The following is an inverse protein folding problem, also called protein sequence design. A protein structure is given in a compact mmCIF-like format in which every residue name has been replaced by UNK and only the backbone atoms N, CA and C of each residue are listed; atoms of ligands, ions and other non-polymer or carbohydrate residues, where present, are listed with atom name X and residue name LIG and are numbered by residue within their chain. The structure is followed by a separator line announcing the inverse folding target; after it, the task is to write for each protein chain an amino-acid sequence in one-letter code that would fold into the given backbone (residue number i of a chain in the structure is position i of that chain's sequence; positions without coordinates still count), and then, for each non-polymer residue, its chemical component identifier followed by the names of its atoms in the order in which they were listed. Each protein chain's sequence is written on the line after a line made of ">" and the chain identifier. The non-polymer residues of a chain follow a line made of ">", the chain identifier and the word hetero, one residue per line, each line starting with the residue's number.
data_IF_421749061946
#
_entry.id   IF_421749061946
#
_cell.length_a   1.000
_cell.length_b   1.000
_cell.length_c   1.000
_cell.angle_alpha   90.00
_cell.angle_beta   90.00
_cell.angle_gamma   90.00
#
_symmetry.space_group_name_H-M   'P 1'
#
loop_
_entity.id
_entity.type
_entity.pdbx_description
1 polymer ?
#
# COMPACT_ATOMS: atom_id res chain seq x y z
N UNK A 1 -42.25 -10.05 67.06
CA UNK A 1 -42.68 -9.51 65.64
C UNK A 1 -42.63 -10.48 64.65
N UNK A 2 -43.02 -11.16 63.95
CA UNK A 2 -42.75 -11.63 62.18
C UNK A 2 -41.57 -12.93 62.48
N UNK A 3 -42.00 -14.40 61.99
CA UNK A 3 -42.49 -15.17 61.13
C UNK A 3 -41.60 -15.64 61.03
N UNK A 4 -41.13 -17.24 60.80
CA UNK A 4 -41.55 -18.40 59.78
C UNK A 4 -41.06 -18.58 58.82
N UNK A 5 -39.98 -19.54 58.29
CA UNK A 5 -40.74 -20.57 58.15
C UNK A 5 -39.86 -20.23 56.73
N UNK A 6 -39.42 -21.94 56.19
CA UNK A 6 -39.44 -23.31 55.99
C UNK A 6 -38.31 -24.11 55.20
N UNK A 7 -37.74 -25.51 55.63
CA UNK A 7 -37.79 -26.29 54.51
C UNK A 7 -37.12 -25.85 53.58
N UNK A 8 -36.04 -26.91 53.13
CA UNK A 8 -36.23 -28.34 52.67
C UNK A 8 -34.60 -28.45 51.73
N UNK A 9 -33.39 -29.25 52.62
CA UNK A 9 -33.23 -30.57 52.22
C UNK A 9 -32.71 -30.93 50.50
N UNK A 10 -31.50 -30.79 49.66
CA UNK A 10 -31.40 -31.62 48.78
C UNK A 10 -30.11 -31.58 49.08
N UNK A 11 -29.16 -32.71 48.88
CA UNK A 11 -28.17 -33.72 48.21
C UNK A 11 -27.34 -32.89 47.37
N UNK A 12 -26.04 -33.21 49.18
CA UNK A 12 -24.70 -32.71 48.25
C UNK A 12 -24.11 -33.77 47.26
N UNK A 13 -24.15 -33.72 46.31
CA UNK A 13 -23.87 -34.88 44.86
C UNK A 13 -22.06 -34.07 44.80
N UNK A 14 -21.52 -35.03 45.50
CA UNK A 14 -20.04 -34.78 45.00
C UNK A 14 -19.43 -34.98 43.43
N UNK A 15 -19.64 -34.16 42.28
CA UNK A 15 -18.79 -33.75 41.52
C UNK A 15 -17.62 -33.55 41.54
N UNK A 16 -16.82 -33.94 41.25
CA UNK A 16 -15.33 -33.99 40.67
C UNK A 16 -15.60 -33.57 39.62
N UNK A 17 -15.42 -31.96 39.33
CA UNK A 17 -15.27 -31.29 38.00
C UNK A 17 -13.26 -30.76 38.10
N UNK A 18 -13.15 -31.69 38.00
CA UNK A 18 -11.37 -31.47 37.45
C UNK A 18 -11.53 -30.34 36.41
N UNK A 19 -11.29 -29.02 36.83
CA UNK A 19 -11.16 -28.26 35.94
C UNK A 19 -9.59 -28.12 35.05
N UNK A 20 -9.59 -28.51 34.27
CA UNK A 20 -8.32 -28.95 33.31
C UNK A 20 -8.37 -26.96 32.89
N UNK A 21 -7.13 -26.56 33.63
CA UNK A 21 -6.44 -25.06 33.18
C UNK A 21 -5.63 -25.43 32.18
N UNK A 22 -6.72 -25.57 30.77
CA UNK A 22 -5.59 -25.18 29.38
C UNK A 22 -5.28 -23.68 29.62
N UNK A 23 -4.12 -23.29 30.48
CA UNK A 23 -3.71 -22.01 30.19
C UNK A 23 -2.95 -22.57 28.41
N UNK A 24 -4.13 -21.70 27.91
CA UNK A 24 -3.77 -21.34 25.68
C UNK A 24 -2.94 -20.32 26.23
N UNK A 25 -1.46 -20.22 26.25
CA UNK A 25 -0.43 -19.70 25.89
C UNK A 25 -0.36 -19.30 25.12
N UNK A 26 -1.49 -18.34 24.42
CA UNK A 26 -1.01 -17.51 23.00
C UNK A 26 0.31 -17.11 23.03
N UNK A 27 1.56 -17.69 22.56
CA UNK A 27 2.80 -17.33 22.25
C UNK A 27 1.86 -16.40 21.39
N UNK A 28 2.22 -14.92 21.39
CA UNK A 28 1.79 -14.23 20.11
C UNK A 28 3.38 -13.52 19.94
N UNK A 29 3.96 -14.61 18.90
CA UNK A 29 5.19 -14.01 18.31
C UNK A 29 5.44 -12.76 18.18
N UNK A 30 5.19 -11.87 18.57
CA UNK A 30 5.92 -10.49 18.83
C UNK A 30 7.38 -11.12 17.89
N UNK A 31 7.57 -10.89 16.52
CA UNK A 31 8.43 -10.27 16.21
C UNK A 31 8.83 -9.03 16.06
N UNK A 32 10.06 -8.69 17.21
CA UNK A 32 10.38 -8.11 17.29
C UNK A 32 11.39 -7.61 16.26
N UNK A 33 10.37 -7.59 14.95
CA UNK A 33 11.14 -6.68 13.70
C UNK A 33 12.27 -5.82 14.52
N UNK A 34 13.55 -6.11 14.12
CA UNK A 34 14.41 -5.28 14.33
C UNK A 34 13.82 -3.67 13.99
N UNK A 35 13.28 -3.02 14.22
CA UNK A 35 13.19 -1.34 14.03
C UNK A 35 14.62 -1.05 14.49
N UNK A 36 15.00 0.27 13.87
CA UNK A 36 16.42 0.69 14.00
C UNK A 36 16.28 1.76 12.39
N UNK A 37 17.25 2.68 12.95
CA UNK A 37 17.25 3.50 11.76
C UNK A 37 18.17 3.17 10.59
N UNK A 38 18.52 1.61 10.66
CA UNK A 38 19.25 1.06 10.20
C UNK A 38 18.69 0.37 8.98
N UNK A 39 19.33 0.53 7.59
CA UNK A 39 18.65 -0.92 6.55
C UNK A 39 18.43 -1.81 6.23
N UNK A 40 17.50 -2.52 7.63
CA UNK A 40 17.24 -3.80 8.29
C UNK A 40 16.22 -4.39 7.46
N UNK A 41 15.40 -3.96 6.95
CA UNK A 41 14.08 -4.20 6.24
C UNK A 41 13.81 -4.01 4.30
N UNK A 42 15.31 -4.93 3.99
CA UNK A 42 15.06 -4.78 2.38
C UNK A 42 13.92 -4.87 1.59
N UNK A 43 13.65 -4.36 0.93
CA UNK A 43 12.67 -4.12 -0.15
C UNK A 43 12.56 -6.09 -0.96
N UNK A 44 11.48 -6.63 -0.93
CA UNK A 44 11.49 -7.67 -0.91
C UNK A 44 10.57 -7.74 -2.52
N UNK A 45 10.40 -8.71 -3.17
CA UNK A 45 10.02 -9.01 -5.02
C UNK A 45 8.66 -9.15 -4.35
N UNK A 46 7.57 -8.70 -4.90
CA UNK A 46 6.63 -9.27 -4.67
C UNK A 46 5.90 -9.71 -6.38
N UNK A 47 6.52 -9.47 -6.85
CA UNK A 47 5.82 -9.96 -8.71
C UNK A 47 7.60 -9.13 -9.48
N UNK A 48 7.57 -10.53 -10.58
CA UNK A 48 8.20 -9.98 -11.43
C UNK A 48 8.00 -11.10 -12.86
N UNK A 49 8.40 -10.75 -13.97
CA UNK A 49 8.11 -11.43 -14.86
C UNK A 49 7.92 -10.47 -16.27
N UNK A 50 8.12 -10.84 -17.43
CA UNK A 50 7.64 -9.97 -18.33
C UNK A 50 6.53 -10.01 -18.97
N UNK A 51 6.61 -8.81 -19.89
CA UNK A 51 5.50 -8.06 -20.69
C UNK A 51 5.58 -7.11 -22.03
N UNK A 52 4.60 -7.38 -22.53
CA UNK A 52 4.75 -6.56 -24.02
C UNK A 52 3.62 -5.84 -23.77
N UNK A 53 4.26 -4.21 -23.29
CA UNK A 53 3.77 -3.29 -22.94
C UNK A 53 4.57 -2.43 -21.87
N UNK A 54 3.91 -2.08 -20.60
CA UNK A 54 5.10 -1.32 -19.84
C UNK A 54 4.52 -1.01 -18.37
N UNK A 55 5.24 -0.10 -17.57
CA UNK A 55 5.00 -0.28 -16.02
C UNK A 55 4.69 1.84 -16.04
N UNK A 56 4.28 2.44 -15.45
CA UNK A 56 3.56 3.27 -15.29
C UNK A 56 3.72 3.75 -13.69
N UNK A 57 4.51 4.75 -13.20
CA UNK A 57 4.43 4.95 -11.75
C UNK A 57 3.96 6.24 -11.60
N UNK A 58 3.03 6.76 -10.59
CA UNK A 58 3.17 7.93 -10.16
C UNK A 58 2.41 8.69 -9.51
N UNK A 59 2.48 9.79 -8.71
CA UNK A 59 2.20 10.13 -7.27
C UNK A 59 1.03 11.03 -7.41
N UNK A 60 0.67 11.27 -8.67
CA UNK A 60 -0.94 12.08 -8.67
C UNK A 60 -0.58 13.74 -8.27
N UNK A 61 -1.71 14.19 -8.02
CA UNK A 61 -1.30 15.30 -7.05
C UNK A 61 -0.79 15.32 -5.49
N UNK A 62 -0.56 14.25 -5.15
CA UNK A 62 -0.21 14.20 -3.91
C UNK A 62 1.22 14.81 -3.28
N UNK A 63 0.31 15.38 -2.11
CA UNK A 63 1.81 15.92 -1.16
C UNK A 63 1.93 15.68 0.01
N UNK A 64 2.23 16.10 1.45
CA UNK A 64 2.68 15.90 2.55
C UNK A 64 1.17 16.03 3.43
N UNK A 65 0.46 15.47 4.08
CA UNK A 65 -0.67 16.01 4.19
C UNK A 65 -0.80 16.88 5.48
N UNK A 66 0.02 16.69 6.27
CA UNK A 66 0.34 17.21 7.70
C UNK A 66 -0.46 15.59 8.66
N UNK A 67 -0.53 16.51 9.80
CA UNK A 67 -1.68 15.30 11.03
C UNK A 67 -2.93 15.36 10.46
N UNK A 68 -3.34 13.84 10.40
CA UNK A 68 -4.69 13.98 9.83
C UNK A 68 -5.19 13.43 11.22
N UNK A 69 -6.03 13.97 12.32
CA UNK A 69 -6.83 13.65 12.87
C UNK A 69 -8.05 12.84 13.00
N UNK A 70 -8.50 12.37 13.88
CA UNK A 70 -10.28 11.16 13.58
C UNK A 70 -10.68 12.01 12.82
N UNK A 71 -11.31 11.24 11.31
CA UNK A 71 -12.44 11.70 10.79
C UNK A 71 -11.82 12.58 9.47
N UNK A 72 -10.09 13.48 9.90
CA UNK A 72 -9.69 13.80 8.63
C UNK A 72 -10.09 12.96 7.75
N UNK A 73 -9.56 13.73 6.38
CA UNK A 73 -9.79 13.16 5.13
C UNK A 73 -8.97 13.83 3.94
N UNK A 74 -7.57 12.81 3.60
CA UNK A 74 -7.24 13.27 2.30
C UNK A 74 -7.29 13.01 1.23
N UNK A 75 -7.13 13.65 0.11
CA UNK A 75 -7.60 13.58 -1.18
C UNK A 75 -6.30 13.46 -2.37
N UNK A 76 -6.30 12.19 -3.40
CA UNK A 76 -5.41 12.03 -4.01
C UNK A 76 -6.25 12.23 -5.35
N UNK A 77 -5.87 12.89 -6.56
CA UNK A 77 -6.30 12.67 -8.12
C UNK A 77 -5.07 12.24 -8.72
N UNK A 78 -5.21 11.18 -9.68
CA UNK A 78 -4.43 10.64 -10.54
C UNK A 78 -5.24 10.87 -11.86
N UNK A 79 -4.22 11.70 -13.01
CA UNK A 79 -5.04 11.44 -14.40
C UNK A 79 -3.73 10.37 -14.89
N UNK A 80 -5.00 9.51 -15.61
CA UNK A 80 -4.29 8.15 -16.17
C UNK A 80 -4.66 7.99 -17.42
N UNK A 81 -5.14 9.78 -18.01
CA UNK A 81 -5.11 9.57 -19.81
C UNK A 81 -3.82 8.83 -20.46
N UNK A 82 -2.39 9.41 -20.03
CA UNK A 82 -1.35 9.46 -19.91
C UNK A 82 -0.61 7.49 -19.65
N UNK A 83 -1.40 6.85 -19.23
CA UNK A 83 -1.40 5.24 -19.20
C UNK A 83 -1.55 4.41 -20.72
N UNK A 84 -2.18 5.23 -21.48
CA UNK A 84 -3.43 4.76 -22.92
C UNK A 84 -1.94 5.44 -23.95
N UNK A 85 -1.01 6.67 -23.74
CA UNK A 85 -1.07 7.26 -24.74
C UNK A 85 0.91 7.45 -25.02
N UNK A 86 1.81 7.55 -24.10
CA UNK A 86 2.96 7.94 -24.50
C UNK A 86 4.41 7.55 -23.26
N UNK A 87 4.90 7.35 -24.45
CA UNK A 87 6.12 6.23 -23.48
C UNK A 87 7.39 8.15 -24.06
N UNK A 88 7.68 7.96 -22.96
CA UNK A 88 8.44 9.59 -22.73
C UNK A 88 8.91 10.06 -23.66
N UNK A 89 9.07 11.00 -24.23
CA UNK A 89 10.02 11.77 -25.17
C UNK A 89 10.95 12.46 -24.07
N UNK A 90 11.84 12.36 -23.37
CA UNK A 90 13.10 13.19 -23.10
C UNK A 90 14.19 13.29 -23.90
N UNK A 91 14.27 14.70 -24.58
CA UNK A 91 15.36 15.09 -25.56
C UNK A 91 14.90 16.42 -26.65
N UNK A 92 15.35 17.06 -26.52
CA UNK A 92 15.77 18.19 -26.98
C UNK A 92 15.59 17.77 -28.53
N UNK A 93 15.00 19.62 -29.08
CA UNK A 93 14.55 19.81 -30.26
C UNK A 93 15.95 20.06 -31.25
N UNK A 94 15.03 19.31 -32.47
CA UNK A 94 16.14 20.04 -34.21
C UNK A 94 14.70 19.91 -34.92
N UNK A 95 14.18 20.05 -36.05
CA UNK A 95 13.55 20.72 -36.67
C UNK A 95 13.97 19.53 -37.70
N UNK A 96 12.67 19.28 -38.40
CA UNK A 96 12.39 18.30 -39.68
C UNK A 96 10.69 18.31 -40.08
N UNK A 97 10.74 18.65 -41.81
CA UNK A 97 9.44 18.53 -42.12
C UNK A 97 9.22 17.08 -42.75
N UNK A 98 7.35 17.20 -42.72
CA UNK A 98 6.50 16.13 -43.28
C UNK A 98 7.06 14.55 -43.97
N UNK A 99 6.54 13.59 -43.25
CA UNK A 99 5.98 12.23 -43.80
C UNK A 99 5.36 11.53 -43.55
N UNK A 100 4.06 11.24 -44.42
CA UNK A 100 2.51 10.34 -43.61
C UNK A 100 2.84 9.42 -43.01
N UNK A 101 2.29 8.55 -41.67
CA UNK A 101 2.28 7.38 -41.13
C UNK A 101 1.01 6.78 -40.83
N UNK A 102 0.91 5.94 -41.53
CA UNK A 102 -0.57 5.35 -41.44
C UNK A 102 -0.41 5.15 -40.00
N UNK A 103 -1.91 5.31 -39.51
CA UNK A 103 -2.32 5.14 -38.09
C UNK A 103 -2.59 3.79 -38.13
N UNK A 104 -1.63 3.26 -37.38
CA UNK A 104 -1.47 1.92 -37.02
C UNK A 104 -2.89 1.89 -36.14
N UNK A 105 -3.25 0.93 -35.87
CA UNK A 105 -4.66 0.85 -35.05
C UNK A 105 -4.10 0.61 -33.59
N UNK A 106 -4.01 1.40 -32.76
CA UNK A 106 -3.37 0.87 -31.32
C UNK A 106 -3.98 -0.13 -31.07
N UNK A 107 -3.67 -1.23 -30.38
CA UNK A 107 -4.05 -2.43 -29.56
C UNK A 107 -4.69 -1.80 -28.16
N UNK A 108 -5.78 -2.27 -27.91
CA UNK A 108 -5.92 -2.12 -26.70
C UNK A 108 -4.97 -2.13 -25.82
N UNK A 109 -5.15 -1.62 -24.87
CA UNK A 109 -4.54 -1.76 -23.53
C UNK A 109 -4.66 -2.41 -22.28
N UNK A 110 -4.39 -4.14 -21.62
CA UNK A 110 -5.16 -4.61 -20.34
C UNK A 110 -3.80 -4.51 -19.34
N UNK A 111 -4.46 -3.99 -18.21
CA UNK A 111 -3.78 -4.34 -16.73
C UNK A 111 -3.69 -5.25 -16.48
N UNK A 112 -2.39 -5.57 -16.00
CA UNK A 112 -1.33 -7.16 -15.68
C UNK A 112 -1.71 -7.00 -13.94
N UNK A 113 -1.10 -5.45 -13.20
CA UNK A 113 -1.27 -5.81 -12.28
C UNK A 113 -1.49 -4.02 -11.97
N UNK A 114 -2.33 -3.58 -10.41
CA UNK A 114 -2.21 -1.95 -10.17
C UNK A 114 -2.39 -2.06 -9.05
N UNK A 115 -1.46 -1.79 -8.04
CA UNK A 115 -1.07 -1.38 -7.03
C UNK A 115 -1.37 0.10 -6.08
N UNK A 116 -2.07 0.33 -5.67
CA UNK A 116 -2.04 1.71 -4.30
C UNK A 116 -0.94 1.82 -3.51
N UNK A 117 -0.26 2.29 -3.13
CA UNK A 117 0.61 2.82 -1.84
C UNK A 117 0.05 3.94 -0.77
N UNK A 118 0.14 3.87 0.07
CA UNK A 118 -0.41 4.66 0.91
C UNK A 118 0.84 4.68 1.82
N UNK A 119 1.37 5.70 1.58
CA UNK A 119 2.74 5.84 2.58
C UNK A 119 2.57 6.92 3.43
N UNK A 120 2.50 6.92 4.93
CA UNK A 120 2.65 7.54 5.95
C UNK A 120 3.17 7.30 7.03
N UNK A 121 4.01 8.34 8.01
CA UNK A 121 4.84 8.47 8.70
C UNK A 121 4.00 9.11 10.34
N UNK A 122 4.66 9.08 11.12
CA UNK A 122 4.05 9.59 12.57
C UNK A 122 3.27 9.60 13.26
N UNK A 123 3.05 7.69 13.11
CA UNK A 123 1.64 7.08 13.33
C UNK A 123 1.81 7.72 14.97
N UNK A 124 1.01 7.35 15.81
CA UNK A 124 1.26 7.78 17.49
C UNK A 124 0.15 8.38 18.07
N UNK A 125 -0.66 7.48 19.17
CA UNK A 125 -1.65 7.66 20.03
C UNK A 125 -0.73 8.56 21.73
N UNK A 126 -1.06 9.79 21.58
CA UNK A 126 -0.60 10.58 23.05
C UNK A 126 0.78 9.89 23.19
N UNK A 127 1.62 10.17 22.25
CA UNK A 127 3.14 9.84 22.32
C UNK A 127 3.98 8.61 22.18
N UNK A 128 2.68 7.61 22.04
CA UNK A 128 3.02 6.27 21.50
C UNK A 128 3.23 5.81 20.21
N UNK A 129 3.96 5.08 19.65
CA UNK A 129 3.76 4.92 18.58
C UNK A 129 3.03 3.62 18.46
N UNK A 130 1.62 3.78 16.99
CA UNK A 130 0.66 2.94 16.93
C UNK A 130 0.52 2.67 15.64
N UNK A 131 -0.03 1.62 15.11
CA UNK A 131 -0.36 1.42 13.54
C UNK A 131 -1.49 2.29 13.11
N UNK A 132 -1.51 3.01 12.44
CA UNK A 132 -3.22 4.16 11.55
C UNK A 132 -3.71 3.13 11.33
N UNK A 133 -4.91 3.31 11.99
CA UNK A 133 -6.54 2.92 11.40
C UNK A 133 -6.92 3.85 10.23
N UNK A 134 -6.75 3.41 8.90
CA UNK A 134 -7.40 4.13 7.94
C UNK A 134 -8.12 3.20 7.13
N UNK A 135 -8.91 4.00 6.42
CA UNK A 135 -10.43 3.73 5.24
C UNK A 135 -9.53 4.25 4.03
N UNK A 136 -9.55 3.33 2.89
CA UNK A 136 -9.06 4.01 1.98
C UNK A 136 -10.33 3.22 0.80
N UNK A 137 -10.43 5.11 -0.08
CA UNK A 137 -11.97 4.88 -1.00
C UNK A 137 -11.35 5.29 -2.46
N UNK A 138 -11.46 3.78 -3.32
CA UNK A 138 -11.02 5.08 -4.77
C UNK A 138 -12.11 5.13 -5.50
N UNK A 139 -12.26 6.05 -6.81
CA UNK A 139 -12.89 5.73 -7.44
C UNK A 139 -12.59 6.71 -9.07
N UNK A 140 -13.01 5.78 -10.11
CA UNK A 140 -12.52 6.14 -11.46
C UNK A 140 -13.85 6.64 -12.53
N UNK A 141 -13.34 7.58 -13.10
CA UNK A 141 -13.65 8.35 -14.13
C UNK A 141 -15.41 9.27 -13.69
N UNK A 142 -15.51 9.94 -14.80
CA UNK A 142 -16.07 11.32 -14.78
C UNK A 142 -17.43 10.79 -13.77
N UNK A 143 -17.64 9.80 -13.83
CA UNK A 143 -19.13 9.19 -13.05
C UNK A 143 -18.79 8.96 -11.84
N UNK A 144 -17.77 9.22 -11.27
CA UNK A 144 -16.65 8.20 -9.82
C UNK A 144 -17.22 7.18 -9.91
N UNK A 145 -17.09 5.79 -10.31
CA UNK A 145 -17.14 4.61 -10.28
C UNK A 145 -16.52 4.10 -9.04
N UNK A 146 -17.01 3.48 -7.81
CA UNK A 146 -16.02 2.79 -6.78
C UNK A 146 -15.23 1.65 -7.54
N UNK A 147 -13.95 1.98 -7.21
CA UNK A 147 -12.97 0.38 -7.69
C UNK A 147 -13.24 0.14 -5.78
N UNK A 148 -12.74 -1.26 -5.99
CA UNK A 148 -12.64 -2.61 -4.76
C UNK A 148 -10.92 -2.04 -4.84
N UNK A 149 -10.47 -2.12 -3.53
CA UNK A 149 -9.38 -2.10 -2.84
C UNK A 149 -9.34 -2.87 -1.97
N UNK A 150 -8.44 -3.85 -2.39
CA UNK A 150 -8.08 -5.22 -1.34
C UNK A 150 -6.35 -4.57 -0.66
N UNK A 151 -6.62 -4.65 0.64
CA UNK A 151 -5.51 -4.58 1.40
C UNK A 151 -4.28 -5.46 1.60
N UNK A 152 -3.13 -5.94 0.64
CA UNK A 152 -2.58 -6.85 0.08
C UNK A 152 -1.46 -6.89 1.61
N UNK A 153 -0.77 -5.74 1.52
CA UNK A 153 0.16 -5.63 2.41
C UNK A 153 0.26 -4.65 3.11
N UNK A 154 0.61 -4.61 4.48
CA UNK A 154 1.24 -3.56 5.05
C UNK A 154 2.78 -3.57 5.90
N UNK A 155 3.91 -2.86 5.61
CA UNK A 155 4.79 -2.87 6.18
C UNK A 155 5.15 -1.50 6.72
N UNK A 156 5.81 -1.84 7.95
CA UNK A 156 6.14 -0.88 9.00
C UNK A 156 7.42 -0.85 9.49
N UNK A 157 8.00 0.20 10.10
CA UNK A 157 9.45 0.72 10.39
C UNK A 157 9.47 1.48 11.74
N UNK A 158 9.91 1.47 12.54
CA UNK A 158 10.22 2.59 13.79
C UNK A 158 12.19 3.20 13.80
N UNK A 159 12.14 4.39 14.30
CA UNK A 159 13.14 4.53 14.87
C UNK A 159 13.91 3.08 15.96
N UNK A 160 13.03 2.35 16.24
CA UNK A 160 13.99 1.35 16.99
C UNK A 160 14.70 1.40 18.20
N UNK A 161 14.60 2.58 19.16
CA UNK A 161 14.96 2.45 20.30
C UNK A 161 13.99 3.53 20.78
N UNK A 162 13.88 3.22 22.33
CA UNK A 162 12.78 3.79 23.38
C UNK A 162 13.82 5.65 23.37
N UNK A 163 13.02 6.50 22.75
CA UNK A 163 12.84 7.60 23.25
C UNK A 163 11.88 8.69 22.21
N UNK A 164 11.95 10.04 22.34
CA UNK A 164 11.17 10.86 21.76
C UNK A 164 10.46 10.30 20.36
N UNK A 165 9.42 10.52 19.92
CA UNK A 165 9.07 10.17 18.81
C UNK A 165 9.66 9.03 18.19
N UNK A 166 9.79 7.85 18.52
CA UNK A 166 10.20 6.47 18.10
C UNK A 166 8.31 6.09 17.96
N UNK A 167 7.76 6.79 16.49
CA UNK A 167 6.66 6.37 16.09
C UNK A 167 6.39 5.50 14.88
N UNK A 168 5.50 4.78 14.72
CA UNK A 168 5.29 4.54 13.53
C UNK A 168 5.40 5.05 12.11
N UNK A 169 6.26 4.38 10.92
CA UNK A 169 6.11 4.94 9.56
C UNK A 169 6.02 3.18 8.98
N UNK A 170 5.32 3.95 7.93
CA UNK A 170 4.85 2.31 6.74
C UNK A 170 4.18 2.87 5.52
N UNK A 171 4.08 1.99 4.52
CA UNK A 171 3.12 2.02 3.76
C UNK A 171 2.30 0.66 3.67
N UNK A 172 0.49 1.29 3.67
CA UNK A 172 -0.13 0.01 3.28
C UNK A 172 -0.42 0.02 1.59
N UNK A 173 -0.25 -1.25 1.30
CA UNK A 173 -0.56 -1.74 -0.60
C UNK A 173 -1.83 -2.51 -0.46
N UNK A 174 -2.99 -1.64 -1.26
CA UNK A 174 -3.41 -2.31 -1.96
C UNK A 174 -3.36 -3.12 -3.31
N UNK A 175 -4.29 -3.79 -3.86
CA UNK A 175 -4.42 -4.19 -5.15
C UNK A 175 -5.96 -3.73 -5.51
N UNK A 176 -5.83 -2.85 -6.98
CA UNK A 176 -6.70 -2.08 -7.30
C UNK A 176 -7.26 -3.05 -8.52
N UNK A 177 -8.48 -2.70 -8.68
CA UNK A 177 -9.25 -3.11 -9.83
C UNK A 177 -9.40 -2.12 -10.99
N UNK A 178 -8.18 -1.72 -11.31
CA UNK A 178 -8.28 -0.56 -12.16
C UNK A 178 -8.57 -0.93 -13.86
N UNK A 179 -9.77 -0.31 -14.65
CA UNK A 179 -9.26 -0.57 -16.06
C UNK A 179 -8.38 0.92 -16.89
N UNK A 180 -7.62 0.57 -17.67
CA UNK A 180 -7.27 1.70 -18.42
C UNK A 180 -7.54 2.11 -19.35
N UNK A 181 -9.43 2.17 -19.89
CA UNK A 181 -10.10 3.27 -20.08
C UNK A 181 -10.47 4.21 -18.98
N UNK A 182 -9.70 4.44 -17.96
CA UNK A 182 -9.83 5.48 -17.28
C UNK A 182 -9.55 6.41 -17.32
N UNK A 183 -10.09 7.44 -17.26
CA UNK A 183 -9.17 8.82 -17.32
C UNK A 183 -8.63 9.55 -16.55
N UNK A 184 -9.17 9.14 -15.08
CA UNK A 184 -8.89 9.79 -14.07
C UNK A 184 -9.36 9.08 -12.86
N UNK A 185 -8.15 8.72 -11.78
CA UNK A 185 -8.75 8.13 -10.42
C UNK A 185 -8.77 8.97 -9.15
N UNK A 186 -9.81 9.01 -8.55
CA UNK A 186 -9.35 9.71 -7.21
C UNK A 186 -9.53 8.62 -6.32
N UNK A 187 -8.93 9.21 -5.07
CA UNK A 187 -8.59 8.45 -3.98
C UNK A 187 -8.80 9.00 -2.61
N UNK A 188 -9.46 8.55 -1.33
CA UNK A 188 -9.53 9.36 -0.34
C UNK A 188 -8.77 8.30 0.76
N UNK A 189 -7.82 8.73 1.43
CA UNK A 189 -7.50 7.99 2.67
C UNK A 189 -8.03 9.02 4.21
N UNK A 190 -8.72 8.12 4.89
CA UNK A 190 -9.70 8.72 6.09
C UNK A 190 -9.10 8.09 7.23
N UNK A 191 -8.80 8.51 8.10
CA UNK A 191 -7.95 8.55 10.05
C UNK A 191 -9.64 8.18 10.35
N UNK A 192 -9.75 6.98 10.60
CA UNK A 192 -11.12 6.16 11.68
C UNK A 192 -10.68 5.93 12.63
N UNK A 193 -9.61 5.98 13.78
CA UNK A 193 -9.72 5.61 14.78
C UNK A 193 -10.37 6.87 15.79
N UNK A 194 -11.59 6.53 16.34
CA UNK A 194 -12.08 7.03 17.59
C UNK A 194 -11.53 7.04 18.40
N UNK A 195 -10.47 6.90 19.12
CA UNK A 195 -9.67 6.65 19.90
C UNK A 195 -8.24 7.81 19.71
N UNK A 196 -8.34 7.97 18.70
CA UNK A 196 -7.31 9.94 18.68
C UNK A 196 -6.19 9.37 18.33
N UNK A 197 -5.61 8.72 17.84
CA UNK A 197 -4.41 8.15 16.95
C UNK A 197 -4.63 8.97 16.17
N UNK A 198 -3.33 9.71 15.61
CA UNK A 198 -2.83 10.70 14.54
C UNK A 198 -2.04 9.89 13.68
N UNK A 199 -1.75 10.12 12.28
CA UNK A 199 -0.67 10.40 11.31
C UNK A 199 -0.63 11.08 10.44
N UNK A 200 0.46 11.33 9.51
CA UNK A 200 0.37 11.77 8.39
C UNK A 200 0.57 11.09 7.09
N UNK A 201 -0.03 11.27 6.21
CA UNK A 201 0.32 10.44 5.17
C UNK A 201 1.42 11.26 4.26
N UNK A 202 2.83 10.83 3.49
CA UNK A 202 3.55 11.23 2.82
C UNK A 202 3.35 11.29 1.20
N UNK A 203 2.27 10.61 1.32
CA UNK A 203 2.29 10.50 -0.34
C UNK A 203 1.45 9.11 -0.64
N UNK A 204 0.91 9.17 -1.54
CA UNK A 204 0.25 8.28 -2.12
C UNK A 204 0.64 8.01 -3.75
N UNK A 205 1.19 6.65 -3.80
CA UNK A 205 1.28 6.08 -5.24
C UNK A 205 0.43 5.48 -5.96
N UNK A 206 0.44 5.58 -7.45
CA UNK A 206 -0.25 4.71 -8.18
C UNK A 206 1.10 3.43 -8.79
N UNK A 207 0.62 2.37 -8.94
CA UNK A 207 1.80 1.44 -10.02
C UNK A 207 0.77 1.28 -10.83
N UNK A 208 0.91 0.50 -12.07
CA UNK A 208 0.53 -0.19 -12.96
C UNK A 208 1.12 -0.87 -14.07
N UNK A 209 1.34 -1.97 -14.35
CA UNK A 209 1.86 -2.92 -15.10
C UNK A 209 0.97 -3.37 -16.36
N UNK A 210 1.01 -2.94 -17.56
CA UNK A 210 0.26 -3.37 -18.52
C UNK A 210 0.61 -4.39 -19.94
N UNK A 211 -0.24 -4.55 -20.21
CA UNK A 211 0.13 -5.75 -21.58
C UNK A 211 -0.43 -4.98 -22.67
N UNK A 212 -0.02 -5.07 -23.66
CA UNK A 212 -0.65 -4.36 -24.85
C UNK A 212 -1.50 -5.93 -25.75
N UNK A 213 -2.49 -5.57 -25.94
CA UNK A 213 -3.21 -6.28 -26.79
C UNK A 213 -3.42 -6.18 -28.38
N UNK A 214 -3.24 -7.06 -29.17
CA UNK A 214 -3.84 -7.24 -30.45
C UNK A 214 -5.25 -6.85 -30.82
N UNK A 215 -5.95 -7.39 -31.72
CA UNK A 215 -7.69 -7.18 -32.30
C UNK A 215 -7.92 -8.07 -31.20
N UNK A 216 -9.42 -8.47 -31.19
CA UNK A 216 -10.38 -9.45 -31.06
C UNK A 216 -9.88 -10.67 -31.35
N UNK A 217 -9.01 -11.49 -30.18
CA UNK A 217 -8.66 -13.05 -30.12
C UNK A 217 -7.07 -12.94 -30.74
N UNK A 218 -6.54 -11.82 -30.89
CA UNK A 218 -4.59 -11.94 -31.22
C UNK A 218 -3.91 -12.22 -30.17
N UNK A 219 -2.84 -12.44 -30.00
CA UNK A 219 -1.75 -12.47 -29.00
C UNK A 219 -1.10 -11.12 -28.59
N UNK A 220 -0.66 -11.16 -27.60
CA UNK A 220 0.34 -9.84 -27.41
C UNK A 220 0.50 -9.05 -28.81
N UNK A 221 1.08 -7.71 -28.85
CA UNK A 221 1.55 -7.15 -30.00
C UNK A 221 2.45 -6.41 -29.47
N UNK A 222 4.26 -7.07 -30.02
CA UNK A 222 5.12 -6.18 -29.42
C UNK A 222 5.80 -5.42 -31.08
N UNK A 223 6.16 -4.38 -30.32
CA UNK A 223 7.56 -3.62 -31.50
C UNK A 223 6.94 -2.28 -32.14
N UNK A 224 5.70 -2.06 -31.45
CA UNK A 224 5.13 -0.66 -31.18
C UNK A 224 5.64 0.53 -30.55
N UNK A 225 5.64 1.97 -30.53
CA UNK A 225 6.38 2.74 -29.67
C UNK A 225 5.86 2.83 -27.92
N UNK A 226 4.57 2.04 -27.79
CA UNK A 226 4.28 1.74 -26.00
C UNK A 226 4.16 0.72 -25.54
N UNK A 227 4.65 -0.10 -26.71
CA UNK A 227 4.31 -1.78 -26.49
C UNK A 227 5.54 -3.08 -26.81
N UNK A 228 6.55 -2.47 -25.60
CA UNK A 228 8.07 -3.15 -25.91
C UNK A 228 7.75 -4.45 -25.29
N UNK A 229 8.67 -4.99 -25.46
CA UNK A 229 8.81 -6.49 -24.54
C UNK A 229 9.57 -5.78 -23.38
N UNK A 230 9.16 -5.48 -22.09
CA UNK A 230 10.16 -5.38 -20.83
C UNK A 230 10.22 -6.55 -19.99
N UNK A 231 11.12 -6.58 -19.47
CA UNK A 231 11.44 -7.27 -17.87
C UNK A 231 10.75 -6.56 -17.03
N UNK A 232 10.31 -7.08 -15.59
CA UNK A 232 9.64 -5.85 -14.42
C UNK A 232 9.91 -6.81 -13.10
N UNK A 233 10.38 -5.81 -11.99
CA UNK A 233 10.18 -5.99 -10.66
C UNK A 233 9.79 -5.17 -9.89
N UNK A 234 8.59 -5.82 -8.77
CA UNK A 234 7.92 -5.20 -8.30
C UNK A 234 8.15 -5.11 -6.70
N UNK A 235 9.23 -4.44 -6.42
CA UNK A 235 9.59 -4.53 -4.77
C UNK A 235 9.06 -3.67 -4.01
N UNK A 236 8.70 -4.42 -2.63
CA UNK A 236 7.90 -3.63 -1.81
C UNK A 236 8.35 -3.86 -0.55
N UNK A 237 8.50 -2.91 0.55
CA UNK A 237 8.88 -2.91 1.82
C UNK A 237 8.84 -1.55 2.92
N UNK A 238 9.51 -1.28 3.36
CA UNK A 238 9.33 -0.36 4.33
C UNK A 238 10.56 -0.23 5.49
N UNK A 239 11.77 0.93 5.48
CA UNK A 239 12.77 1.22 5.78
C UNK A 239 12.97 2.55 6.52
N UNK A 240 13.21 2.77 7.23
CA UNK A 240 13.25 4.15 7.79
C UNK A 240 14.62 4.27 8.13
N UNK A 241 15.32 4.89 7.21
CA UNK A 241 16.88 5.22 7.21
C UNK A 241 17.20 6.34 7.84
N UNK A 242 18.03 6.73 9.14
CA UNK A 242 18.99 7.76 9.43
C UNK A 242 20.04 7.51 9.82
N UNK A 243 21.04 8.19 9.42
CA UNK A 243 22.42 7.86 10.01
C UNK A 243 23.00 8.97 11.22
N UNK A 244 21.63 8.91 12.18
CA UNK A 244 21.91 9.36 13.51
C UNK A 244 22.25 8.20 14.54
N UNK A 245 22.08 8.76 15.84
CA UNK A 245 22.21 7.84 16.92
C UNK A 245 22.96 6.41 17.10
N UNK A 246 24.21 6.62 16.65
CA UNK A 246 24.79 5.55 16.56
C UNK A 246 24.71 4.64 15.67
N UNK A 247 24.15 5.06 14.38
CA UNK A 247 23.79 4.32 13.06
C UNK A 247 24.17 5.07 12.11
N UNK A 248 25.61 4.03 11.50
CA UNK A 248 26.52 4.72 10.43
C UNK A 248 26.12 5.00 9.20
N UNK A 249 26.17 6.00 8.38
CA UNK A 249 25.67 5.62 6.80
C UNK A 249 25.46 4.52 6.42
N UNK A 250 26.38 2.86 6.38
CA UNK A 250 27.05 2.05 5.59
C UNK A 250 25.72 0.89 6.22
N UNK A 251 25.26 1.14 7.64
CA UNK A 251 24.01 0.60 8.25
C UNK A 251 22.68 1.25 8.06
N UNK A 252 22.77 2.76 7.87
CA UNK A 252 21.45 3.68 7.31
C UNK A 252 21.50 3.68 5.76
N UNK A 253 21.94 2.33 4.85
CA UNK A 253 21.44 1.69 3.55
C UNK A 253 21.10 0.10 3.20
N UNK A 254 19.59 0.59 2.67
CA UNK A 254 19.16 -0.59 2.33
C UNK A 254 19.01 -1.06 1.15
N UNK A 255 19.63 -2.37 0.51
CA UNK A 255 19.73 -2.84 -0.17
C UNK A 255 18.06 -3.46 -1.31
N UNK A 256 18.26 -3.50 -2.48
CA UNK A 256 16.90 -3.69 -3.34
C UNK A 256 17.96 -4.67 -4.67
N UNK A 257 17.42 -5.63 -4.37
CA UNK A 257 17.57 -7.10 -4.98
C UNK A 257 16.53 -6.93 -6.33
N UNK A 258 17.12 -7.69 -7.41
CA UNK A 258 16.94 -8.30 -8.71
C UNK A 258 16.83 -9.25 -9.01
N UNK A 259 16.42 -10.40 -8.18
CA UNK A 259 16.82 -11.90 -8.32
C UNK A 259 15.63 -12.50 -9.63
#
# INVERSE_FOLDING_TARGET
>A
MKSRSIFSGFVFALILAVTASVAVVVAVAVAVAGASYAGDKPLATVSHGEVCGGVFFTLGDSKYSGRMNFNDSYTVNFETSTLGSEGGKEGGKEGGKEGGKEGGKEGGKKVKLARLYVYWVWSQNENVGVYPKMQVLASAGKRGKALNLDLDATYTDTKGFVGKYDYFSGVNVYNCDLNLNTTSLNVVVKNEDTNGSTFCVQGVGLLVVYECQGGEGEKEVCGGPNCQRIEYWVNEGCDMIFAEYGITPEMATTKIYFD
#
